data_IF_620114442257
#
_entry.id   IF_620114442257
#
_cell.length_a   1.000
_cell.length_b   1.000
_cell.length_c   1.000
_cell.angle_alpha   90.00
_cell.angle_beta   90.00
_cell.angle_gamma   90.00
#
_symmetry.space_group_name_H-M   'P 1'
#
loop_
_entity.id
_entity.type
_entity.pdbx_description
1 polymer ?
#
# COMPACT_ATOMS: atom_id res chain seq x y z
N UNK A 1 -2.43 34.61 -1.43
CA UNK A 1 -1.73 34.01 -1.86
C UNK A 1 -1.60 32.56 -1.56
N UNK A 2 -2.34 32.00 -2.10
CA UNK A 2 -2.64 30.38 -2.05
C UNK A 2 -1.51 29.54 -2.33
N UNK A 3 -0.81 28.29 -1.11
CA UNK A 3 0.18 27.58 -1.31
C UNK A 3 -0.37 27.04 -2.81
N UNK A 4 0.53 26.50 -3.99
CA UNK A 4 0.09 25.21 -4.78
C UNK A 4 0.67 24.03 -4.34
N UNK A 5 -0.52 23.34 -3.59
CA UNK A 5 -0.39 22.35 -2.64
C UNK A 5 0.02 20.82 -3.84
N UNK A 6 -0.36 21.22 -4.92
CA UNK A 6 -0.56 19.71 -6.19
C UNK A 6 1.25 19.57 -6.36
N UNK A 7 1.62 18.44 -7.06
CA UNK A 7 2.75 18.63 -7.21
C UNK A 7 2.99 18.48 -8.70
N UNK A 8 3.75 19.35 -9.26
CA UNK A 8 4.13 19.11 -10.74
C UNK A 8 3.87 18.31 -11.72
N UNK A 9 2.94 18.12 -12.78
CA UNK A 9 2.19 17.59 -13.80
C UNK A 9 3.50 16.30 -14.04
N UNK A 10 4.59 16.52 -14.04
CA UNK A 10 5.47 15.41 -13.98
C UNK A 10 5.34 14.05 -13.18
N UNK A 11 5.19 14.39 -12.25
CA UNK A 11 5.18 13.54 -11.29
C UNK A 11 3.99 12.46 -11.37
N UNK A 12 2.73 12.52 -12.07
CA UNK A 12 2.14 11.24 -12.93
C UNK A 12 2.78 10.80 -13.69
N UNK A 13 3.52 11.48 -14.83
CA UNK A 13 4.31 10.62 -15.52
C UNK A 13 4.90 9.72 -14.64
N UNK A 14 5.81 9.87 -13.78
CA UNK A 14 6.74 9.14 -12.83
C UNK A 14 5.91 8.13 -11.64
N UNK A 15 4.27 8.73 -11.45
CA UNK A 15 3.69 7.44 -10.90
C UNK A 15 3.31 6.36 -11.79
N UNK A 16 3.15 6.48 -13.06
CA UNK A 16 2.61 5.96 -13.49
C UNK A 16 3.76 5.07 -13.74
N UNK A 17 5.14 5.37 -14.86
CA UNK A 17 5.97 4.72 -14.37
C UNK A 17 6.24 3.65 -13.44
N UNK A 18 5.81 3.85 -12.05
CA UNK A 18 5.89 2.85 -11.06
C UNK A 18 5.28 2.00 -11.10
N UNK A 19 3.63 2.63 -10.67
CA UNK A 19 2.12 1.82 -10.76
C UNK A 19 2.59 0.55 -11.75
N UNK A 20 2.79 0.59 -12.99
CA UNK A 20 2.59 -0.34 -13.91
C UNK A 20 3.57 -1.20 -13.58
N UNK A 21 5.00 -1.39 -13.24
CA UNK A 21 5.97 -2.84 -12.37
C UNK A 21 5.39 -3.06 -11.42
N UNK A 22 4.53 -1.82 -10.19
CA UNK A 22 4.06 -2.79 -9.29
C UNK A 22 2.69 -3.16 -8.85
N UNK A 23 2.21 -2.67 -9.89
CA UNK A 23 0.89 -3.42 -10.00
C UNK A 23 0.72 -4.62 -10.64
N UNK A 24 1.53 -5.10 -11.41
CA UNK A 24 2.39 -6.16 -12.16
C UNK A 24 2.63 -7.41 -10.67
N UNK A 25 4.19 -6.96 -10.14
CA UNK A 25 4.56 -7.61 -9.28
C UNK A 25 3.17 -7.87 -8.20
N UNK A 26 2.60 -7.08 -7.61
CA UNK A 26 1.42 -7.00 -6.62
C UNK A 26 0.44 -8.25 -7.47
N UNK A 27 -0.08 -8.01 -8.11
CA UNK A 27 -0.60 -9.37 -9.19
C UNK A 27 0.24 -10.39 -9.52
N UNK A 28 1.55 -10.60 -9.35
CA UNK A 28 1.98 -12.00 -9.27
C UNK A 28 2.68 -12.21 -7.74
N UNK A 29 2.17 -11.57 -6.99
CA UNK A 29 2.17 -11.55 -5.07
C UNK A 29 1.12 -12.32 -5.12
N UNK A 30 0.22 -12.08 -5.05
CA UNK A 30 -1.51 -12.13 -5.23
C UNK A 30 -1.96 -13.47 -5.29
N UNK A 31 -1.29 -13.85 -6.73
CA UNK A 31 -2.02 -15.43 -7.39
C UNK A 31 -0.96 -16.15 -7.57
N UNK A 32 0.54 -16.03 -7.30
CA UNK A 32 1.28 -16.86 -7.30
C UNK A 32 2.35 -16.78 -6.06
N UNK A 33 1.94 -15.95 -4.71
CA UNK A 33 2.16 -15.95 -3.79
C UNK A 33 4.34 -15.45 -3.78
N UNK A 34 4.69 -15.21 -5.18
CA UNK A 34 5.70 -14.43 -5.58
C UNK A 34 6.27 -13.88 -4.06
N UNK A 35 7.52 -14.85 -3.45
CA UNK A 35 8.45 -13.66 -2.43
C UNK A 35 9.73 -13.79 -3.34
N UNK A 36 10.77 -12.73 -2.66
CA UNK A 36 12.08 -11.93 -3.02
C UNK A 36 12.99 -12.91 -2.16
N UNK A 37 13.71 -14.21 -2.19
CA UNK A 37 14.63 -14.75 -1.09
C UNK A 37 15.47 -13.35 -0.76
N UNK A 38 15.75 -12.54 -1.47
CA UNK A 38 16.38 -11.59 -0.82
C UNK A 38 16.38 -10.51 0.20
N UNK A 39 14.36 -10.66 0.38
CA UNK A 39 13.63 -9.94 1.35
C UNK A 39 13.52 -10.68 2.23
N UNK A 40 13.69 -12.04 2.39
CA UNK A 40 13.69 -12.70 4.33
C UNK A 40 14.66 -12.40 5.32
N UNK A 41 13.85 -12.15 5.77
CA UNK A 41 14.96 -11.14 7.36
C UNK A 41 14.07 -11.82 9.00
N UNK A 42 15.22 -11.98 9.60
CA UNK A 42 14.96 -12.35 11.11
C UNK A 42 13.91 -11.27 11.55
N UNK A 43 12.62 -11.21 12.07
CA UNK A 43 11.83 -10.17 12.83
C UNK A 43 11.78 -11.11 14.44
N UNK A 44 12.02 -10.12 15.30
CA UNK A 44 11.26 -10.78 16.26
C UNK A 44 10.05 -10.30 16.64
N UNK A 45 9.21 -11.87 16.56
CA UNK A 45 7.88 -11.20 17.05
C UNK A 45 7.18 -11.83 18.63
N UNK A 46 6.20 -11.02 18.84
CA UNK A 46 6.16 -10.90 20.50
C UNK A 46 5.32 -11.93 20.83
N UNK A 47 4.58 -12.57 19.61
CA UNK A 47 3.55 -14.04 19.84
C UNK A 47 3.80 -14.63 18.65
N UNK A 48 4.07 -16.14 18.80
CA UNK A 48 4.03 -17.11 17.74
C UNK A 48 3.11 -18.25 18.18
N UNK A 49 2.27 -18.53 17.97
CA UNK A 49 1.15 -19.86 18.21
C UNK A 49 0.42 -20.20 16.26
N UNK A 50 0.78 -21.03 16.57
CA UNK A 50 0.08 -21.98 15.03
C UNK A 50 -1.22 -21.79 14.99
N UNK A 51 -2.20 -20.93 15.92
CA UNK A 51 -3.47 -21.63 16.18
C UNK A 51 -4.00 -20.51 17.17
N UNK A 52 -5.06 -19.66 16.97
CA UNK A 52 -5.89 -18.89 17.30
C UNK A 52 -6.09 -19.57 19.04
N UNK A 53 -5.53 -18.33 19.80
CA UNK A 53 -5.87 -19.11 21.27
C UNK A 53 -7.44 -19.20 21.61
N UNK A 54 -7.89 -18.85 20.99
CA UNK A 54 -9.76 -18.75 21.48
C UNK A 54 -10.57 -20.21 20.59
N UNK A 55 -9.44 -20.90 19.81
CA UNK A 55 -10.42 -22.09 19.14
C UNK A 55 -9.55 -23.25 19.36
N UNK A 56 -8.20 -23.24 19.41
CA UNK A 56 -7.42 -24.83 19.66
C UNK A 56 -6.33 -24.45 20.37
N UNK A 57 -5.98 -24.76 21.82
CA UNK A 57 -5.01 -24.69 22.44
C UNK A 57 -4.08 -25.91 22.63
N UNK A 58 -2.98 -25.37 21.15
CA UNK A 58 -1.49 -26.25 21.10
C UNK A 58 -0.63 -25.98 21.86
N UNK A 59 -0.32 -26.33 22.61
CA UNK A 59 0.89 -26.46 23.47
C UNK A 59 2.02 -26.08 23.20
N UNK A 60 2.96 -25.09 22.66
CA UNK A 60 4.49 -24.12 22.88
C UNK A 60 3.95 -22.80 22.95
N UNK A 61 3.28 -22.60 23.40
CA UNK A 61 3.30 -20.55 23.60
C UNK A 61 5.00 -19.82 23.88
N UNK A 62 5.37 -19.93 22.75
CA UNK A 62 7.32 -18.89 23.20
C UNK A 62 6.87 -17.29 22.82
N UNK A 63 6.84 -17.43 23.59
CA UNK A 63 6.34 -15.88 24.04
C UNK A 63 8.07 -14.72 23.81
N UNK A 64 7.70 -14.03 22.04
CA UNK A 64 9.21 -13.83 22.04
C UNK A 64 10.51 -14.18 21.18
N UNK A 65 9.88 -14.89 20.11
CA UNK A 65 10.55 -15.48 19.22
C UNK A 65 11.50 -14.82 17.98
N UNK A 66 11.98 -15.10 17.13
CA UNK A 66 13.02 -14.59 16.18
C UNK A 66 12.24 -15.63 15.16
N UNK A 67 11.96 -14.86 14.25
CA UNK A 67 10.97 -16.20 12.88
C UNK A 67 11.85 -15.32 11.83
N UNK A 68 11.86 -15.86 10.18
CA UNK A 68 12.08 -15.65 9.02
C UNK A 68 10.52 -15.06 8.75
N UNK A 69 10.48 -14.10 8.30
CA UNK A 69 9.58 -13.30 7.72
C UNK A 69 9.95 -12.30 6.21
N UNK A 70 9.47 -12.66 5.26
CA UNK A 70 9.45 -12.37 3.75
C UNK A 70 8.92 -11.05 3.37
N UNK A 71 9.34 -9.99 3.67
CA UNK A 71 8.66 -8.69 3.39
C UNK A 71 8.59 -8.03 2.03
N UNK A 72 8.05 -8.96 1.20
CA UNK A 72 8.10 -8.62 -0.71
C UNK A 72 6.73 -8.31 -0.39
N UNK A 73 5.67 -8.74 0.11
CA UNK A 73 4.62 -7.99 0.11
C UNK A 73 4.34 -6.88 0.43
N UNK A 74 4.75 -6.60 1.70
CA UNK A 74 4.93 -5.06 2.34
C UNK A 74 5.66 -3.93 1.46
N UNK A 75 6.37 -4.37 0.99
CA UNK A 75 6.93 -3.33 0.11
C UNK A 75 6.56 -3.00 -1.04
N UNK A 76 6.26 -4.06 -1.41
CA UNK A 76 5.73 -4.05 -2.91
C UNK A 76 3.97 -3.44 -3.03
N UNK A 77 2.97 -3.32 -1.86
CA UNK A 77 2.25 -2.95 -1.17
C UNK A 77 2.71 -1.46 -1.18
N UNK A 78 3.76 -1.24 -0.52
CA UNK A 78 4.08 0.04 -0.06
C UNK A 78 4.35 1.02 -0.97
N UNK A 79 5.01 0.40 -1.99
CA UNK A 79 5.47 1.12 -3.64
C UNK A 79 4.00 0.74 -4.33
N UNK A 80 3.16 0.67 -4.43
CA UNK A 80 1.46 0.66 -5.06
C UNK A 80 0.80 1.49 -4.29
N UNK A 81 0.76 1.56 -2.95
CA UNK A 81 0.32 3.09 -2.48
C UNK A 81 0.95 4.47 -3.08
N UNK A 82 2.42 4.65 -2.53
CA UNK A 82 3.25 5.50 -3.09
C UNK A 82 2.44 6.17 -4.37
N UNK A 83 3.03 4.74 -5.23
CA UNK A 83 2.12 5.39 -6.99
C UNK A 83 1.20 5.81 -6.93
N UNK A 84 0.04 5.86 -6.41
CA UNK A 84 -1.61 6.06 -6.25
C UNK A 84 -1.19 7.37 -5.69
N UNK A 85 -0.11 7.48 -4.66
CA UNK A 85 -0.72 8.84 -4.12
C UNK A 85 0.17 9.84 -5.07
N UNK A 86 1.28 9.73 -5.75
CA UNK A 86 1.81 10.40 -6.39
C UNK A 86 1.22 10.48 -7.53
N UNK A 87 0.50 9.94 -8.29
CA UNK A 87 -0.70 10.03 -9.32
C UNK A 87 -1.90 10.99 -9.20
N UNK A 88 -2.59 10.35 -7.73
CA UNK A 88 -3.87 11.37 -7.57
C UNK A 88 -3.95 12.71 -6.62
N UNK A 89 -1.77 13.07 -6.55
CA UNK A 89 -1.88 14.61 -6.00
C UNK A 89 -1.06 15.38 -7.13
N UNK A 90 -1.22 14.69 -8.29
CA UNK A 90 -0.42 15.02 -9.73
C UNK A 90 -1.44 16.66 -10.39
N UNK A 91 -0.47 17.68 -10.64
CA UNK A 91 -1.84 18.35 -10.95
C UNK A 91 -1.78 18.21 -12.60
N UNK A 92 -3.26 18.33 -13.00
CA UNK A 92 -3.21 18.29 -14.18
C UNK A 92 -3.26 19.14 -15.04
N UNK A 93 -3.29 18.77 -16.29
CA UNK A 93 -1.97 20.13 -17.38
C UNK A 93 -3.34 21.18 -17.93
N UNK A 94 -4.78 21.21 -17.05
CA UNK A 94 -5.39 22.24 -17.85
C UNK A 94 -6.40 21.99 -16.42
N UNK A 95 -6.30 22.95 -15.44
CA UNK A 95 -7.37 22.55 -14.25
C UNK A 95 -8.09 23.47 -14.17
N UNK A 96 -9.34 23.29 -14.85
CA UNK A 96 -10.41 24.01 -14.93
C UNK A 96 -11.41 23.43 -13.29
N UNK A 97 -12.44 24.85 -12.98
CA UNK A 97 -13.03 24.52 -12.04
C UNK A 97 -13.36 23.45 -11.69
N UNK A 98 -14.48 23.18 -12.66
CA UNK A 98 -14.95 21.47 -12.39
C UNK A 98 -13.92 20.64 -11.93
N UNK A 99 -12.70 20.70 -13.30
CA UNK A 99 -11.96 18.90 -12.61
C UNK A 99 -11.49 19.66 -11.26
N UNK A 100 -11.26 20.79 -10.49
CA UNK A 100 -11.03 20.46 -9.11
C UNK A 100 -12.41 20.16 -8.10
N UNK A 101 -13.46 20.56 -8.77
CA UNK A 101 -14.96 20.02 -8.21
C UNK A 101 -14.85 18.41 -7.73
N UNK A 102 -14.85 17.51 -9.31
CA UNK A 102 -14.36 16.52 -9.33
C UNK A 102 -13.79 15.72 -8.03
N UNK A 103 -12.40 16.41 -8.29
CA UNK A 103 -11.46 15.77 -7.66
C UNK A 103 -11.41 15.75 -6.23
N UNK A 104 -12.07 17.17 -5.65
CA UNK A 104 -13.34 17.14 -3.88
C UNK A 104 -13.70 16.09 -3.61
N UNK A 105 -14.77 16.29 -4.36
CA UNK A 105 -15.57 15.22 -4.12
C UNK A 105 -15.43 13.34 -4.36
N UNK A 106 -14.71 13.22 -5.40
CA UNK A 106 -14.26 12.25 -4.68
C UNK A 106 -13.49 11.60 -4.31
N UNK A 107 -12.38 12.69 -3.13
CA UNK A 107 -11.75 12.34 -1.87
C UNK A 107 -12.63 12.48 -0.87
N UNK A 108 -13.65 13.12 -0.76
CA UNK A 108 -14.74 12.70 0.08
C UNK A 108 -15.49 11.39 -0.51
N UNK A 109 -16.14 11.43 -1.13
CA UNK A 109 -16.44 9.83 -1.78
C UNK A 109 -15.79 8.84 -1.07
N UNK A 110 -14.36 9.01 -1.41
CA UNK A 110 -13.42 7.87 -0.92
C UNK A 110 -13.16 7.61 0.71
N UNK A 111 -13.78 9.01 1.56
CA UNK A 111 -13.47 9.07 2.67
C UNK A 111 -14.56 8.17 3.26
N UNK A 112 -15.67 8.77 3.08
CA UNK A 112 -17.20 8.19 3.39
C UNK A 112 -17.09 6.76 2.96
N UNK A 113 -16.49 5.83 2.00
CA UNK A 113 -16.86 4.63 1.62
C UNK A 113 -15.36 3.63 2.57
N UNK A 114 -14.93 4.36 3.03
CA UNK A 114 -13.67 3.80 4.10
C UNK A 114 -13.88 3.89 5.37
N UNK A 115 -15.16 5.03 5.75
CA UNK A 115 -15.61 5.00 7.33
C UNK A 115 -16.81 4.37 6.87
N UNK A 116 -17.62 4.48 6.29
CA UNK A 116 -19.08 3.94 6.11
C UNK A 116 -19.34 2.27 5.59
N UNK A 117 -17.94 1.95 5.32
CA UNK A 117 -17.72 0.61 5.36
C UNK A 117 -17.44 -0.37 6.82
#
# INVERSE_FOLDING_TARGET
MGANILLPHTFRQLGWIILVPAAILGMLVLFDNFSLDILDSRMITIYNSDSVPLISPKTQDHWFQIIDVNFTQTIIGLLNIFALLFIAFSKEKEEDEFIRKVRLDALVMATYVNYGF
#
